data_IF_186326009573
#
_entry.id   IF_186326009573
#
_cell.length_a   1.000
_cell.length_b   1.000
_cell.length_c   1.000
_cell.angle_alpha   90.00
_cell.angle_beta   90.00
_cell.angle_gamma   90.00
#
_symmetry.space_group_name_H-M   'P 1'
#
loop_
_entity.id
_entity.type
_entity.pdbx_description
1 polymer ?
#
# COMPACT_ATOMS: atom_id res chain seq x y z
N UNK A 1 -6.37 27.78 5.40
CA UNK A 1 -6.17 26.12 5.78
C UNK A 1 -6.29 26.19 4.53
N UNK A 2 -5.15 25.87 4.09
CA UNK A 2 -4.85 24.98 2.23
C UNK A 2 -5.64 23.39 2.23
N UNK A 3 -6.78 23.57 2.22
CA UNK A 3 -7.28 21.84 1.96
C UNK A 3 -5.86 21.22 0.72
N UNK A 4 -5.55 20.48 1.01
CA UNK A 4 -3.95 19.92 -0.24
C UNK A 4 -5.22 19.24 -1.20
N UNK A 5 -5.06 19.66 -2.16
CA UNK A 5 -5.83 19.37 -3.67
C UNK A 5 -5.75 18.07 -3.87
N UNK A 6 -6.77 17.22 -4.04
CA UNK A 6 -6.71 15.86 -4.52
C UNK A 6 -5.47 15.97 -5.49
N UNK A 7 -5.34 16.10 -6.32
CA UNK A 7 -4.07 16.12 -7.56
C UNK A 7 -2.49 16.04 -6.57
N UNK A 8 -2.38 17.18 -5.01
CA UNK A 8 -1.55 17.03 -4.74
C UNK A 8 -1.44 15.47 -4.05
N UNK A 9 -2.68 15.34 -3.53
CA UNK A 9 -2.33 14.06 -2.62
C UNK A 9 -1.88 12.75 -3.54
N UNK A 10 -2.33 12.66 -4.90
CA UNK A 10 -2.24 11.96 -5.92
C UNK A 10 -0.68 11.56 -6.29
N UNK A 11 0.02 12.84 -6.34
CA UNK A 11 1.83 13.18 -6.77
C UNK A 11 2.54 13.08 -5.53
N UNK A 12 2.05 12.62 -4.28
CA UNK A 12 2.66 12.08 -3.20
C UNK A 12 2.15 11.15 -2.53
N UNK A 13 1.39 10.18 -3.57
CA UNK A 13 1.49 8.79 -3.36
C UNK A 13 2.40 7.92 -3.51
N UNK A 14 3.30 7.03 -2.55
CA UNK A 14 4.12 6.24 -2.63
C UNK A 14 3.81 4.92 -2.95
N UNK A 15 5.10 4.51 -3.89
CA UNK A 15 4.51 3.91 -4.72
C UNK A 15 3.95 2.07 -3.65
N UNK A 16 3.36 1.35 -4.66
CA UNK A 16 2.67 0.46 -4.10
C UNK A 16 3.45 -0.43 -3.08
N UNK A 17 2.75 -1.08 -1.52
CA UNK A 17 3.40 -1.64 -0.39
C UNK A 17 3.76 -2.99 -1.50
N UNK A 18 3.09 -3.65 -2.08
CA UNK A 18 3.91 -4.47 -2.76
C UNK A 18 3.27 -5.77 -2.09
N UNK A 19 2.14 -5.62 -0.64
CA UNK A 19 1.48 -6.61 0.10
C UNK A 19 0.31 -7.07 -0.05
N UNK A 20 -0.40 -6.47 -1.51
CA UNK A 20 -0.93 -7.46 -2.14
C UNK A 20 -1.23 -7.94 -2.88
N UNK A 21 -1.32 -9.50 -3.23
CA UNK A 21 -0.87 -10.38 -3.82
C UNK A 21 -2.23 -10.88 -4.41
N UNK A 22 -1.75 -10.91 -6.20
CA UNK A 22 -2.88 -10.78 -7.24
C UNK A 22 -2.50 -12.25 -7.43
N UNK A 23 -3.80 -13.07 -7.84
CA UNK A 23 -3.79 -14.62 -8.63
C UNK A 23 -3.59 -15.02 -10.06
N UNK A 24 -2.33 -15.01 -10.21
CA UNK A 24 -1.72 -14.77 -12.00
C UNK A 24 -3.30 -15.39 -12.77
N UNK A 25 -4.29 -16.09 -12.39
CA UNK A 25 -5.33 -16.33 -13.27
C UNK A 25 -6.56 -16.01 -13.48
N UNK A 26 -6.68 -15.01 -12.68
CA UNK A 26 -8.22 -13.86 -12.54
C UNK A 26 -7.50 -12.80 -12.17
N UNK A 27 -6.41 -12.70 -11.04
CA UNK A 27 -6.14 -10.89 -10.89
C UNK A 27 -6.59 -10.79 -9.55
N UNK A 28 -7.34 -12.22 -8.94
CA UNK A 28 -8.46 -11.75 -7.49
C UNK A 28 -7.25 -12.00 -6.48
N UNK A 29 -7.46 -11.35 -5.14
CA UNK A 29 -6.77 -11.66 -4.09
C UNK A 29 -6.56 -13.10 -3.31
N UNK A 30 -6.24 -13.18 -2.74
CA UNK A 30 -5.60 -15.18 -2.12
C UNK A 30 -7.16 -15.13 -1.31
N UNK A 31 -7.55 -14.26 -0.49
CA UNK A 31 -8.14 -13.93 0.78
C UNK A 31 -9.93 -13.99 0.61
N UNK A 32 -9.93 -14.22 -0.39
CA UNK A 32 -11.35 -14.99 -0.80
C UNK A 32 -11.65 -16.37 -0.68
N UNK A 33 -11.85 -16.88 0.28
CA UNK A 33 -12.22 -18.33 0.82
C UNK A 33 -11.28 -19.52 1.13
N UNK A 34 -10.06 -18.79 0.54
CA UNK A 34 -8.98 -20.06 1.31
C UNK A 34 -7.04 -19.49 1.57
N UNK A 35 -6.88 -19.08 2.28
CA UNK A 35 -5.23 -17.93 2.10
C UNK A 35 -4.61 -18.96 2.35
N UNK A 36 -3.94 -19.64 1.42
CA UNK A 36 -2.30 -20.84 1.45
C UNK A 36 -1.53 -20.17 0.52
N UNK A 37 -1.34 -18.77 0.41
CA UNK A 37 -0.13 -18.42 -0.20
C UNK A 37 1.14 -18.44 0.72
N UNK A 38 1.88 -19.26 0.13
CA UNK A 38 3.74 -19.58 0.59
C UNK A 38 4.14 -18.24 0.07
N UNK A 39 4.84 -17.39 0.83
CA UNK A 39 5.30 -15.88 0.48
C UNK A 39 6.65 -16.40 0.15
N UNK A 40 7.08 -17.59 0.85
CA UNK A 40 8.57 -18.26 -0.07
C UNK A 40 8.73 -18.83 -1.54
N UNK A 41 7.65 -19.46 -2.03
CA UNK A 41 7.01 -19.50 -3.44
C UNK A 41 6.51 -18.76 -4.24
N UNK A 42 5.50 -18.01 -3.48
CA UNK A 42 4.91 -17.10 -4.10
C UNK A 42 3.63 -18.08 -5.08
N UNK A 43 3.57 -18.90 -4.87
CA UNK A 43 2.38 -19.51 -4.84
C UNK A 43 0.92 -20.69 -3.98
N UNK A 44 -0.02 -20.19 -4.35
CA UNK A 44 -0.83 -21.32 -3.73
C UNK A 44 -2.48 -21.11 -4.20
N UNK A 45 -3.49 -21.33 -3.50
CA UNK A 45 -4.81 -21.75 -3.98
C UNK A 45 -5.44 -20.48 -4.35
N UNK A 46 -6.11 -20.02 -5.60
CA UNK A 46 -6.98 -19.05 -6.04
C UNK A 46 -8.14 -19.11 -5.12
N UNK A 47 -8.69 -18.28 -4.21
CA UNK A 47 -9.89 -18.53 -3.32
C UNK A 47 -11.29 -18.22 -4.50
N UNK A 48 -11.12 -17.58 -5.87
CA UNK A 48 -12.10 -17.73 -6.93
C UNK A 48 -12.15 -18.82 -7.36
N UNK A 49 -11.04 -18.93 -8.25
CA UNK A 49 -11.18 -20.12 -9.08
C UNK A 49 -11.08 -21.55 -8.76
N UNK A 50 -10.41 -21.44 -7.32
CA UNK A 50 -9.91 -22.57 -6.30
C UNK A 50 -8.98 -23.57 -6.98
N UNK A 51 -8.36 -22.90 -7.75
CA UNK A 51 -6.83 -23.81 -8.25
C UNK A 51 -5.78 -22.89 -7.96
N UNK A 52 -4.73 -23.88 -8.30
CA UNK A 52 -2.96 -23.77 -7.68
C UNK A 52 -2.32 -22.87 -8.48
N UNK A 53 -2.39 -22.00 -8.49
CA UNK A 53 -2.09 -20.67 -9.28
C UNK A 53 -0.47 -20.26 -8.58
N UNK A 54 0.48 -19.39 -9.39
CA UNK A 54 1.28 -18.51 -8.60
C UNK A 54 0.55 -16.83 -8.51
N UNK A 55 0.97 -15.90 -8.00
CA UNK A 55 0.53 -15.02 -7.13
C UNK A 55 1.87 -14.07 -7.77
N UNK A 56 1.28 -12.87 -8.16
CA UNK A 56 2.27 -11.47 -8.11
C UNK A 56 1.40 -10.50 -7.25
N UNK A 57 2.87 -9.70 -6.63
CA UNK A 57 2.31 -8.13 -6.46
C UNK A 57 1.53 -7.65 -6.96
N UNK A 58 0.66 -6.92 -6.43
CA UNK A 58 -0.20 -5.79 -7.41
C UNK A 58 0.88 -4.55 -7.49
N UNK A 59 0.75 -4.15 -8.54
CA UNK A 59 1.21 -2.23 -8.48
C UNK A 59 -0.07 -1.37 -8.87
N UNK A 60 -1.04 -1.90 -7.56
CA UNK A 60 -2.15 -1.17 -7.36
C UNK A 60 -1.85 -0.50 -6.77
N UNK A 61 -2.19 0.84 -6.40
CA UNK A 61 -2.16 1.41 -5.40
C UNK A 61 -3.11 1.05 -3.90
N UNK A 62 -2.13 0.32 -2.89
CA UNK A 62 -2.91 0.01 -1.51
C UNK A 62 -2.95 0.64 -0.43
N UNK A 63 -2.59 2.17 -0.94
CA UNK A 63 -2.41 3.39 0.64
C UNK A 63 -3.75 3.89 0.97
N UNK A 64 -3.57 4.10 1.89
CA UNK A 64 -4.85 5.40 2.63
C UNK A 64 -4.46 6.43 3.08
N UNK A 65 -4.66 7.31 2.66
CA UNK A 65 -3.84 8.46 3.50
C UNK A 65 -4.77 8.73 4.73
N UNK A 66 -3.72 8.73 5.58
CA UNK A 66 -4.02 8.75 6.98
C UNK A 66 -4.07 10.31 7.46
N UNK A 67 -3.25 11.28 6.94
CA UNK A 67 -3.26 12.60 6.68
C UNK A 67 -2.17 13.11 6.85
N UNK A 68 -1.80 14.61 6.81
CA UNK A 68 -0.81 15.51 6.61
C UNK A 68 -0.51 16.17 7.85
N UNK A 69 0.76 15.93 8.33
CA UNK A 69 1.50 16.66 9.47
C UNK A 69 2.29 17.42 9.20
N UNK A 70 2.96 18.35 9.59
CA UNK A 70 4.12 19.02 9.22
C UNK A 70 5.54 18.46 10.15
N UNK A 71 6.56 18.15 9.18
CA UNK A 71 8.01 17.54 10.09
C UNK A 71 8.69 19.17 11.08
N UNK A 72 8.85 18.50 12.05
CA UNK A 72 9.69 19.12 13.13
C UNK A 72 9.40 20.19 14.40
N UNK A 73 9.18 19.96 15.48
CA UNK A 73 10.04 20.72 16.44
C UNK A 73 11.25 19.80 17.24
N UNK A 74 12.20 18.84 16.30
CA UNK A 74 13.02 18.17 17.02
C UNK A 74 14.10 18.17 16.26
N UNK A 75 15.61 19.09 15.90
CA UNK A 75 16.69 18.49 16.19
C UNK A 75 17.46 18.86 15.01
N UNK A 76 16.76 18.28 13.86
CA UNK A 76 17.41 18.64 12.60
C UNK A 76 17.00 19.41 11.27
N UNK A 77 16.62 20.47 11.73
CA UNK A 77 16.69 22.16 10.75
C UNK A 77 15.71 21.76 9.87
N UNK A 78 15.41 20.67 9.25
CA UNK A 78 13.80 20.50 8.43
C UNK A 78 12.64 20.89 9.00
N UNK A 79 12.46 22.30 9.79
CA UNK A 79 11.37 23.00 10.41
C UNK A 79 10.33 23.32 8.75
N UNK A 80 9.02 22.67 9.33
CA UNK A 80 8.15 23.50 8.24
C UNK A 80 8.21 22.19 6.95
N UNK A 81 8.30 21.43 6.92
CA UNK A 81 8.44 20.37 5.79
C UNK A 81 7.02 19.81 6.07
N UNK A 82 5.65 19.78 4.80
CA UNK A 82 4.63 19.21 4.96
C UNK A 82 4.91 17.64 4.53
N UNK A 83 4.55 16.22 6.00
CA UNK A 83 4.58 15.12 6.11
C UNK A 83 3.05 14.75 5.64
N UNK A 84 2.99 13.83 4.70
CA UNK A 84 2.04 13.07 4.22
C UNK A 84 2.15 11.87 4.83
N UNK A 85 1.48 11.19 5.91
CA UNK A 85 1.21 9.70 6.16
C UNK A 85 0.42 8.94 5.96
N UNK A 86 0.60 7.97 4.96
CA UNK A 86 -0.14 6.52 4.44
C UNK A 86 -0.04 5.41 5.18
N UNK A 87 -1.43 5.02 5.61
CA UNK A 87 -1.27 3.38 5.82
C UNK A 87 -1.44 2.20 4.79
N UNK A 88 -0.84 1.17 4.77
CA UNK A 88 -1.20 0.07 3.48
C UNK A 88 -2.64 -0.40 3.72
N UNK A 89 -3.44 -0.73 3.22
CA UNK A 89 -4.90 -1.51 3.69
C UNK A 89 -4.81 -2.86 3.75
N UNK A 90 -3.83 -3.43 3.01
CA UNK A 90 -3.60 -5.08 3.30
C UNK A 90 -2.73 -5.53 4.23
N UNK A 91 -1.24 -4.92 4.66
CA UNK A 91 -0.83 -5.34 5.59
C UNK A 91 -0.62 -4.19 7.19
N UNK A 92 -1.26 -3.12 6.84
CA UNK A 92 -1.07 -2.00 7.97
C UNK A 92 0.25 -1.54 7.53
N UNK A 93 0.85 -1.29 6.92
CA UNK A 93 2.45 -0.61 7.27
C UNK A 93 2.34 0.69 6.78
N UNK A 94 2.92 1.38 7.86
CA UNK A 94 2.44 2.90 7.58
C UNK A 94 4.09 3.53 6.51
N UNK A 95 3.86 4.50 5.88
CA UNK A 95 4.92 5.74 5.49
C UNK A 95 4.84 6.81 5.40
N UNK A 96 5.16 7.54 5.94
CA UNK A 96 5.74 9.42 5.58
C UNK A 96 6.46 9.52 4.13
N UNK A 97 5.58 10.74 3.65
CA UNK A 97 6.63 10.99 2.70
C UNK A 97 6.35 12.68 2.52
N UNK A 98 6.94 13.13 2.32
CA UNK A 98 7.52 14.90 2.13
C UNK A 98 6.73 15.15 1.06
N UNK A 99 6.14 16.04 1.23
CA UNK A 99 5.04 16.67 0.04
C UNK A 99 5.62 17.65 -0.84
#
# INVERSE_FOLDING_TARGET
MSTASEADIERATPEPCGCQWLSECCGAAPHAASPDVDTGTQAGICGQCQDHTGFEKSEENTWKFKGATTYGDDADGNRGVPLRAWECRECGNEVEVTG
#
